data_IF_343381891699
#
_entry.id   IF_343381891699
#
_cell.length_a   1.000
_cell.length_b   1.000
_cell.length_c   1.000
_cell.angle_alpha   90.00
_cell.angle_beta   90.00
_cell.angle_gamma   90.00
#
_symmetry.space_group_name_H-M   'P 1'
#
loop_
_entity.id
_entity.type
_entity.pdbx_description
1 polymer ?
#
# COMPACT_ATOMS: atom_id res chain seq x y z
N UNK A 1 18.87 -57.93 -17.90
CA UNK A 1 18.43 -56.80 -17.32
C UNK A 1 17.39 -56.31 -17.69
N UNK A 2 16.46 -56.58 -16.36
CA UNK A 2 15.51 -55.60 -16.08
C UNK A 2 15.75 -53.84 -15.93
N UNK A 3 14.79 -52.84 -16.51
CA UNK A 3 14.46 -52.04 -16.01
C UNK A 3 12.95 -51.71 -15.81
N UNK A 4 12.77 -51.91 -14.65
CA UNK A 4 11.27 -51.78 -14.23
C UNK A 4 10.55 -50.10 -14.54
N UNK A 5 9.79 -49.83 -15.63
CA UNK A 5 8.99 -48.71 -15.52
C UNK A 5 7.38 -48.78 -14.70
N UNK A 6 7.87 -48.09 -13.36
CA UNK A 6 6.17 -48.15 -12.54
C UNK A 6 5.66 -47.57 -13.01
N UNK A 7 4.15 -47.94 -13.12
CA UNK A 7 2.79 -47.06 -13.32
C UNK A 7 2.45 -46.09 -12.98
N UNK A 8 1.96 -45.41 -13.72
CA UNK A 8 1.36 -43.84 -13.47
C UNK A 8 0.43 -43.83 -12.19
N UNK A 9 0.51 -43.06 -11.19
CA UNK A 9 -0.48 -43.20 -10.33
C UNK A 9 -1.61 -42.38 -10.48
N UNK A 10 -2.62 -43.27 -10.73
CA UNK A 10 -4.09 -43.10 -10.77
C UNK A 10 -4.47 -42.09 -9.83
N UNK A 11 -4.59 -40.93 -10.23
CA UNK A 11 -4.89 -39.66 -8.86
C UNK A 11 -6.32 -40.36 -8.40
N UNK A 12 -6.68 -40.47 -7.19
CA UNK A 12 -7.92 -40.72 -6.23
C UNK A 12 -8.19 -39.91 -5.97
N UNK A 13 -9.34 -39.21 -6.42
CA UNK A 13 -10.56 -37.73 -5.63
C UNK A 13 -9.97 -36.78 -4.82
N UNK A 14 -9.12 -37.45 -4.17
CA UNK A 14 -8.28 -36.69 -3.09
C UNK A 14 -7.61 -35.75 -3.93
N UNK A 15 -6.70 -36.00 -4.71
CA UNK A 15 -5.58 -35.07 -5.44
C UNK A 15 -6.25 -33.38 -5.99
N UNK A 16 -7.67 -34.01 -6.49
CA UNK A 16 -8.01 -32.87 -6.63
C UNK A 16 -8.83 -31.64 -5.93
N UNK A 17 -9.00 -32.03 -4.80
CA UNK A 17 -9.02 -31.55 -3.82
C UNK A 17 -7.59 -30.36 -2.81
N UNK A 18 -6.44 -30.80 -2.72
CA UNK A 18 -5.04 -30.42 -2.47
C UNK A 18 -5.00 -29.60 -3.34
N UNK A 19 -5.06 -29.59 -5.16
CA UNK A 19 -4.67 -28.07 -5.91
C UNK A 19 -5.73 -27.41 -5.77
N UNK A 20 -6.96 -27.46 -5.55
CA UNK A 20 -7.91 -26.46 -4.78
C UNK A 20 -7.37 -25.45 -3.76
N UNK A 21 -6.43 -26.05 -3.05
CA UNK A 21 -6.42 -24.92 -1.72
C UNK A 21 -5.30 -24.57 -2.04
N UNK A 22 -4.30 -24.62 -2.56
CA UNK A 22 -3.24 -24.25 -3.36
C UNK A 22 -3.51 -23.02 -4.48
N UNK A 23 -4.39 -23.06 -5.11
CA UNK A 23 -4.99 -22.17 -5.71
C UNK A 23 -5.35 -20.77 -4.95
N UNK A 24 -6.31 -20.85 -3.65
CA UNK A 24 -6.96 -20.09 -3.00
C UNK A 24 -5.60 -19.15 -2.32
N UNK A 25 -4.80 -20.05 -1.47
CA UNK A 25 -3.37 -19.44 -1.29
C UNK A 25 -3.03 -18.51 -1.92
N UNK A 26 -2.87 -19.07 -3.09
CA UNK A 26 -2.26 -17.76 -4.23
C UNK A 26 -3.08 -16.38 -4.15
N UNK A 27 -4.22 -16.64 -4.55
CA UNK A 27 -5.37 -15.03 -4.33
C UNK A 27 -5.31 -14.44 -2.93
N UNK A 28 -5.05 -15.18 -2.11
CA UNK A 28 -4.63 -14.34 -0.66
C UNK A 28 -3.38 -13.45 -0.67
N UNK A 29 -2.82 -14.17 -1.49
CA UNK A 29 -1.63 -13.16 -1.32
C UNK A 29 -1.15 -11.93 -2.19
N UNK A 30 -2.09 -11.59 -3.37
CA UNK A 30 -2.83 -10.92 -3.49
C UNK A 30 -2.96 -9.60 -3.00
N UNK A 31 -2.51 -9.08 -1.70
CA UNK A 31 -2.98 -7.86 -0.77
C UNK A 31 -3.41 -6.92 -2.30
N UNK A 32 -4.05 -6.26 -2.26
CA UNK A 32 -4.52 -5.17 -3.13
C UNK A 32 -3.12 -3.91 -2.29
N UNK A 33 -2.39 -3.18 -3.22
CA UNK A 33 -1.29 -2.57 -3.13
C UNK A 33 -1.74 -1.42 -1.88
N UNK A 34 -1.77 -1.98 -0.72
CA UNK A 34 -2.02 -0.72 0.00
C UNK A 34 -0.43 -0.02 0.42
N UNK A 35 -0.54 1.00 -0.44
CA UNK A 35 0.61 1.80 -1.10
C UNK A 35 1.28 1.93 0.79
N UNK A 36 2.75 1.60 0.34
CA UNK A 36 3.19 1.83 1.95
C UNK A 36 3.45 3.17 1.78
N UNK A 37 3.17 3.89 2.69
CA UNK A 37 3.19 5.06 2.99
C UNK A 37 4.51 5.49 3.69
N UNK A 38 5.72 4.87 3.17
CA UNK A 38 6.52 4.54 3.98
C UNK A 38 7.88 5.09 3.33
N UNK A 39 7.69 6.43 2.65
CA UNK A 39 9.12 6.81 1.76
C UNK A 39 8.78 8.37 2.02
N UNK A 40 8.08 9.38 2.80
CA UNK A 40 7.70 10.60 3.00
C UNK A 40 7.07 11.35 3.87
N UNK A 41 5.67 10.88 4.59
CA UNK A 41 4.55 11.08 4.81
C UNK A 41 4.97 11.31 6.65
N UNK A 42 5.86 10.56 7.09
CA UNK A 42 6.50 10.71 9.06
C UNK A 42 7.11 11.71 8.88
N UNK A 43 7.62 12.57 7.74
CA UNK A 43 8.28 14.00 7.61
C UNK A 43 7.17 14.85 7.81
N UNK A 44 6.13 14.80 7.35
CA UNK A 44 5.22 16.26 6.97
C UNK A 44 4.51 16.17 8.67
N UNK A 45 3.87 15.22 8.80
CA UNK A 45 3.07 15.56 10.59
C UNK A 45 4.26 15.88 11.61
N UNK A 46 5.55 15.48 11.75
CA UNK A 46 6.70 15.89 12.47
C UNK A 46 6.96 18.08 12.23
N UNK A 47 6.67 18.35 10.66
CA UNK A 47 7.05 19.83 10.49
C UNK A 47 5.62 20.39 10.99
N UNK A 48 4.46 19.88 10.94
CA UNK A 48 3.41 20.56 11.05
C UNK A 48 3.27 20.77 12.95
N UNK A 49 3.56 19.59 13.53
CA UNK A 49 4.10 20.24 15.03
C UNK A 49 5.51 21.28 15.24
N UNK A 50 6.45 21.41 14.51
CA UNK A 50 7.25 22.16 14.88
C UNK A 50 6.78 23.44 13.96
N UNK A 51 5.95 23.51 13.27
CA UNK A 51 4.86 24.67 13.18
C UNK A 51 4.01 24.96 13.70
N UNK A 52 3.48 24.68 14.87
CA UNK A 52 2.21 24.78 15.52
C UNK A 52 1.14 24.60 14.50
N UNK A 53 1.08 23.91 13.06
CA UNK A 53 0.02 23.82 12.59
C UNK A 53 -1.04 23.48 13.28
N UNK A 54 -2.50 24.38 13.52
CA UNK A 54 -3.61 23.57 14.14
C UNK A 54 -4.44 23.03 12.94
N UNK A 55 -5.84 23.16 13.29
CA UNK A 55 -6.77 22.19 12.30
C UNK A 55 -6.76 23.66 11.30
N UNK A 56 -7.25 24.78 11.85
CA UNK A 56 -7.75 25.53 10.70
C UNK A 56 -6.86 26.10 9.72
N UNK A 57 -5.19 26.25 10.61
CA UNK A 57 -4.11 26.45 9.78
C UNK A 57 -3.76 25.56 8.65
N UNK A 58 -4.12 24.28 9.25
CA UNK A 58 -4.08 22.66 8.23
C UNK A 58 -4.80 23.19 6.76
N UNK A 59 -5.94 24.01 6.63
CA UNK A 59 -6.93 24.11 5.58
C UNK A 59 -6.36 25.33 4.92
N UNK A 60 -6.08 26.32 5.06
CA UNK A 60 -5.22 27.15 4.38
C UNK A 60 -3.56 26.74 3.97
N UNK A 61 -3.34 25.33 4.35
CA UNK A 61 -1.72 25.37 3.26
C UNK A 61 -2.00 24.86 1.83
N UNK A 62 -1.45 25.28 0.88
CA UNK A 62 -0.73 25.20 -0.12
C UNK A 62 0.62 24.80 -0.63
N UNK A 63 0.24 23.55 -1.75
CA UNK A 63 1.38 23.23 -2.53
C UNK A 63 2.58 23.69 -2.26
N UNK A 64 2.73 25.32 -2.81
CA UNK A 64 3.95 26.02 -2.31
C UNK A 64 4.30 25.71 -0.76
N UNK A 65 3.40 25.78 -0.03
CA UNK A 65 4.16 25.56 1.89
C UNK A 65 4.64 24.10 1.94
N UNK A 66 4.23 23.34 1.44
CA UNK A 66 4.61 21.89 1.38
C UNK A 66 5.84 21.92 0.95
N UNK A 67 6.04 22.57 -0.42
CA UNK A 67 7.46 22.25 -1.13
C UNK A 67 8.38 22.97 -0.31
N UNK A 68 8.21 24.42 0.22
CA UNK A 68 9.11 25.58 -0.02
C UNK A 68 9.35 25.35 1.79
N UNK A 69 8.07 25.27 2.20
CA UNK A 69 8.47 25.83 3.89
C UNK A 69 9.08 24.72 4.11
N UNK A 70 8.57 23.07 3.94
CA UNK A 70 8.03 22.52 4.69
C UNK A 70 9.08 21.30 4.03
N UNK A 71 9.74 21.67 2.91
CA UNK A 71 10.61 20.59 2.29
C UNK A 71 10.34 19.23 1.63
N UNK A 72 8.89 19.43 1.46
CA UNK A 72 8.33 18.19 0.69
C UNK A 72 8.32 17.80 -0.46
N UNK A 73 8.98 16.53 -0.89
CA UNK A 73 9.00 16.23 -2.41
C UNK A 73 7.47 16.34 -2.95
N UNK A 74 7.92 16.78 -4.10
CA UNK A 74 6.19 16.81 -5.18
C UNK A 74 5.37 15.97 -4.96
N UNK A 75 5.88 14.50 -4.66
CA UNK A 75 4.92 13.09 -4.72
C UNK A 75 3.69 13.25 -3.47
N UNK A 76 4.67 13.56 -2.41
CA UNK A 76 4.20 13.55 -1.07
C UNK A 76 3.47 14.96 -0.80
N UNK A 77 3.90 15.81 -1.10
CA UNK A 77 3.10 17.24 -0.99
C UNK A 77 1.89 16.91 -2.27
N UNK A 78 1.56 16.71 -3.33
CA UNK A 78 0.83 16.87 -3.83
C UNK A 78 -0.48 15.50 -3.82
N UNK A 79 0.04 14.31 -2.71
CA UNK A 79 -0.88 13.76 -1.93
C UNK A 79 -1.76 14.64 -0.62
N UNK A 80 -0.65 14.93 -0.24
CA UNK A 80 -1.21 15.73 0.96
C UNK A 80 -2.04 16.74 0.47
N UNK A 81 -2.19 17.75 -0.36
CA UNK A 81 -3.36 18.74 -0.72
C UNK A 81 -3.97 17.88 -1.21
N UNK A 82 -4.44 16.83 -2.20
CA UNK A 82 -5.51 16.35 -2.23
C UNK A 82 -6.21 15.77 -1.26
N UNK A 83 -5.67 15.16 0.17
CA UNK A 83 -6.36 14.90 1.25
C UNK A 83 -6.81 16.16 1.70
N UNK A 84 -5.76 17.30 2.15
CA UNK A 84 -6.48 18.54 3.02
C UNK A 84 -7.98 18.62 2.30
N UNK A 85 -7.66 18.46 0.55
CA UNK A 85 -8.76 19.16 -0.20
C UNK A 85 -10.07 18.64 -0.13
N UNK A 86 -9.98 17.35 -0.06
CA UNK A 86 -11.28 16.33 0.69
C UNK A 86 -11.74 16.63 2.41
N UNK A 87 -11.04 17.01 2.77
CA UNK A 87 -11.14 17.66 4.29
C UNK A 87 -12.18 18.98 4.03
N UNK A 88 -11.60 19.93 3.24
CA UNK A 88 -12.39 20.90 2.78
C UNK A 88 -13.84 20.81 2.26
N UNK A 89 -14.08 19.78 1.77
CA UNK A 89 -15.51 19.57 0.73
C UNK A 89 -16.63 18.37 1.71
N UNK A 90 -16.02 18.23 3.26
CA UNK A 90 -16.64 17.37 3.95
C UNK A 90 -17.18 17.99 5.09
#
# INVERSE_FOLDING_TARGET
MEEDEPPVPMKTRLRKQAERQRDREREEQRTPETISVSDGEEDAAGEFRSQEIDGQALLLLTEDHLLSTMNLKLGPALKLCAHINSLKDA
#
